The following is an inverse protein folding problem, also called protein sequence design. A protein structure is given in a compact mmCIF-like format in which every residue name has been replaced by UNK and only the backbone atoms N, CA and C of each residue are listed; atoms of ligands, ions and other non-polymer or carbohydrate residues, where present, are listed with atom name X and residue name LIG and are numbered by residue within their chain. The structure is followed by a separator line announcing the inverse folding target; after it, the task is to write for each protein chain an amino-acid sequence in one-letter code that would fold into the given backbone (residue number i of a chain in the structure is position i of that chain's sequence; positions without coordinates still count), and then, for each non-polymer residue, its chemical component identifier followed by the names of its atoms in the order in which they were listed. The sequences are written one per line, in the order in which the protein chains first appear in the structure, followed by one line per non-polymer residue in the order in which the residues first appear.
data_IF_512493168712
#
_entry.id   IF_512493168712
#
_cell.length_a   1.000
_cell.length_b   1.000
_cell.length_c   1.000
_cell.angle_alpha   90.00
_cell.angle_beta   90.00
_cell.angle_gamma   90.00
#
_symmetry.space_group_name_H-M   'P 1'
#
loop_
_entity.id
_entity.type
_entity.pdbx_description
1 polymer ?
#
# COMPACT_ATOMS: atom_id res chain seq x y z
N UNK A 1 -10.67 -26.31 -18.67
CA UNK A 1 -9.64 -25.63 -18.87
C UNK A 1 -8.86 -26.91 -19.16
N UNK A 2 -7.18 -27.00 -19.73
CA UNK A 2 -6.41 -27.76 -19.56
C UNK A 2 -5.36 -26.99 -18.86
N UNK A 3 -4.62 -27.49 -17.70
CA UNK A 3 -3.36 -26.39 -17.30
C UNK A 3 -2.00 -27.44 -18.05
N UNK A 4 -0.92 -26.77 -17.61
CA UNK A 4 0.77 -27.05 -18.14
C UNK A 4 1.19 -26.88 -16.46
N UNK A 5 2.32 -28.04 -16.12
CA UNK A 5 2.46 -28.07 -14.71
C UNK A 5 4.04 -28.96 -14.54
N UNK A 6 4.83 -28.49 -13.88
CA UNK A 6 5.92 -29.25 -13.36
C UNK A 6 5.56 -29.88 -12.35
N UNK A 7 5.86 -31.28 -12.00
CA UNK A 7 5.68 -31.69 -10.62
C UNK A 7 7.01 -32.37 -10.09
N UNK A 8 7.53 -31.31 -8.25
CA UNK A 8 8.41 -31.68 -8.01
C UNK A 8 8.35 -31.52 -6.26
N UNK A 9 9.61 -32.08 -5.95
CA UNK A 9 8.84 -31.99 -4.38
C UNK A 9 9.11 -30.40 -3.58
N UNK A 10 8.08 -29.96 -2.58
CA UNK A 10 8.63 -28.70 -2.07
C UNK A 10 8.05 -29.10 -0.57
N UNK A 11 9.24 -28.35 0.12
CA UNK A 11 9.25 -28.39 1.64
C UNK A 11 7.72 -27.68 1.84
N UNK A 12 6.98 -27.82 2.55
CA UNK A 12 6.01 -26.91 3.69
C UNK A 12 6.51 -26.29 5.13
N UNK A 13 6.39 -25.23 5.77
CA UNK A 13 7.00 -24.72 6.97
C UNK A 13 5.64 -25.50 7.98
N UNK A 14 4.44 -25.21 7.45
CA UNK A 14 3.32 -25.49 7.60
C UNK A 14 3.10 -26.94 8.52
N UNK A 15 3.17 -27.94 7.58
CA UNK A 15 3.31 -29.03 7.88
C UNK A 15 4.61 -30.17 7.89
N UNK A 16 5.69 -28.97 8.23
CA UNK A 16 7.19 -29.73 8.93
C UNK A 16 7.21 -30.69 7.79
N UNK A 17 7.01 -30.90 6.25
CA UNK A 17 7.20 -32.04 5.35
C UNK A 17 7.38 -31.74 4.10
N UNK A 18 8.19 -32.38 3.53
CA UNK A 18 7.75 -32.28 2.18
C UNK A 18 6.65 -33.10 1.43
N UNK A 19 6.22 -32.53 0.27
CA UNK A 19 4.87 -32.41 -0.54
C UNK A 19 5.65 -33.11 -1.67
N UNK A 20 4.71 -33.93 -2.35
CA UNK A 20 4.78 -33.75 -3.85
C UNK A 20 3.81 -33.02 -4.45
N UNK A 21 4.32 -32.17 -5.23
CA UNK A 21 3.66 -30.44 -5.85
C UNK A 21 3.29 -30.91 -6.83
N UNK A 22 2.49 -29.74 -7.48
CA UNK A 22 2.01 -29.66 -9.30
C UNK A 22 2.36 -28.07 -9.01
N UNK A 23 3.53 -27.31 -9.84
CA UNK A 23 3.83 -25.87 -10.03
C UNK A 23 3.36 -25.38 -11.44
N UNK A 24 2.27 -25.18 -11.46
CA UNK A 24 1.80 -24.38 -12.66
C UNK A 24 2.56 -22.82 -13.12
N UNK A 25 2.85 -22.48 -14.16
CA UNK A 25 3.73 -20.98 -14.62
C UNK A 25 3.50 -20.72 -15.77
N UNK A 26 2.22 -21.11 -16.30
CA UNK A 26 1.72 -20.53 -17.72
C UNK A 26 -0.06 -20.49 -17.75
N UNK A 27 -0.39 -20.43 -16.68
CA UNK A 27 -1.18 -20.21 -16.86
C UNK A 27 -2.18 -18.66 -16.71
N UNK A 28 -3.72 -18.97 -17.50
CA UNK A 28 -4.18 -17.83 -17.09
C UNK A 28 -5.91 -18.04 -17.17
N UNK A 29 -6.23 -17.64 -15.80
CA UNK A 29 -7.84 -18.33 -15.35
C UNK A 29 -8.39 -16.84 -15.40
N UNK A 30 -8.90 -16.29 -16.05
CA UNK A 30 -9.41 -14.85 -16.06
C UNK A 30 -10.69 -14.99 -15.77
N UNK A 31 -11.52 -16.31 -16.40
CA UNK A 31 -13.03 -16.56 -15.83
C UNK A 31 -13.50 -16.72 -14.96
N UNK A 32 -14.35 -16.43 -14.32
CA UNK A 32 -15.31 -16.76 -13.37
C UNK A 32 -15.59 -18.43 -13.13
N UNK A 33 -15.62 -19.05 -11.91
CA UNK A 33 -16.23 -20.73 -12.05
C UNK A 33 -15.21 -21.70 -13.29
N UNK A 34 -13.96 -21.34 -13.26
CA UNK A 34 -13.41 -22.21 -14.42
C UNK A 34 -13.12 -23.35 -13.80
N UNK A 35 -13.77 -24.56 -14.44
CA UNK A 35 -13.35 -25.90 -13.58
C UNK A 35 -11.90 -26.21 -14.42
N UNK A 36 -11.21 -26.76 -13.84
CA UNK A 36 -10.34 -27.31 -14.54
C UNK A 36 -10.58 -29.15 -14.50
N UNK A 37 -10.29 -29.23 -15.75
CA UNK A 37 -10.37 -30.86 -16.20
C UNK A 37 -9.26 -31.84 -16.33
N UNK A 38 -8.40 -31.02 -16.48
CA UNK A 38 -7.14 -31.65 -16.47
C UNK A 38 -5.67 -31.21 -16.13
N UNK A 39 -4.80 -31.25 -15.72
CA UNK A 39 -3.78 -30.78 -15.63
C UNK A 39 -1.95 -31.62 -16.14
N UNK A 40 -1.67 -31.43 -17.40
CA UNK A 40 -0.37 -32.35 -18.06
C UNK A 40 0.95 -31.66 -17.36
N UNK A 41 1.53 -33.10 -17.17
CA UNK A 41 2.94 -33.10 -16.47
C UNK A 41 3.71 -34.24 -16.47
N UNK A 42 4.84 -34.23 -16.58
CA UNK A 42 5.36 -35.35 -16.47
C UNK A 42 5.68 -35.76 -14.93
N UNK A 43 5.35 -36.85 -14.40
CA UNK A 43 5.15 -37.07 -13.28
C UNK A 43 6.38 -38.03 -12.95
N UNK A 44 7.28 -38.02 -11.99
CA UNK A 44 8.53 -38.71 -11.51
C UNK A 44 7.89 -40.23 -11.23
N UNK A 45 9.03 -40.87 -11.56
CA UNK A 45 8.63 -42.23 -11.45
C UNK A 45 8.28 -42.88 -10.29
N UNK A 46 7.22 -43.34 -10.88
CA UNK A 46 6.04 -44.55 -9.96
C UNK A 46 5.67 -43.46 -9.33
N UNK A 47 5.35 -42.29 -9.67
CA UNK A 47 4.02 -41.12 -9.09
C UNK A 47 3.46 -40.76 -9.80
N UNK A 48 2.14 -40.66 -9.52
CA UNK A 48 0.75 -40.21 -9.82
C UNK A 48 0.13 -39.17 -9.64
N UNK A 49 -1.16 -38.70 -10.38
CA UNK A 49 -1.76 -37.32 -9.51
C UNK A 49 -2.10 -37.99 -8.37
N UNK A 50 -2.27 -38.98 -8.25
CA UNK A 50 -3.10 -39.45 -6.53
C UNK A 50 -2.05 -39.11 -5.47
N UNK A 51 -0.78 -38.99 -6.02
CA UNK A 51 0.61 -38.94 -4.96
C UNK A 51 0.61 -37.33 -4.69
N UNK A 52 -0.59 -36.02 -5.57
CA UNK A 52 -0.15 -35.04 -5.37
C UNK A 52 -0.97 -34.16 -4.32
N UNK A 53 -0.14 -33.97 -3.37
CA UNK A 53 -0.46 -33.14 -1.96
C UNK A 53 -0.36 -31.91 -1.64
N UNK A 54 0.64 -31.20 -3.25
CA UNK A 54 0.67 -30.02 -3.02
C UNK A 54 0.63 -28.79 -4.16
N UNK A 55 -0.23 -28.45 -4.47
CA UNK A 55 -0.15 -27.63 -5.88
C UNK A 55 -0.16 -25.93 -5.53
N UNK A 56 0.57 -25.29 -6.56
CA UNK A 56 1.42 -24.17 -6.51
C UNK A 56 0.65 -23.84 -7.87
N UNK A 57 0.48 -21.88 -7.69
CA UNK A 57 0.33 -21.04 -9.07
C UNK A 57 1.61 -20.11 -8.29
N UNK A 58 2.11 -19.49 -9.42
CA UNK A 58 3.29 -18.46 -8.71
C UNK A 58 3.37 -17.51 -9.89
N UNK A 59 3.30 -16.55 -10.06
CA UNK A 59 3.99 -15.49 -11.39
C UNK A 59 3.42 -15.93 -12.50
N UNK A 60 1.79 -15.90 -12.32
CA UNK A 60 0.76 -16.45 -13.40
C UNK A 60 -0.21 -15.76 -13.27
N UNK A 61 -1.38 -15.55 -13.89
CA UNK A 61 -2.48 -15.08 -14.45
C UNK A 61 -3.29 -16.06 -13.59
N UNK A 62 -4.18 -15.55 -12.23
CA UNK A 62 -5.49 -16.38 -11.91
C UNK A 62 -6.29 -15.46 -11.12
N UNK A 63 -6.86 -14.79 -11.93
CA UNK A 63 -7.44 -13.68 -11.16
C UNK A 63 -8.48 -14.30 -10.42
N UNK A 64 -8.96 -15.67 -10.83
CA UNK A 64 -10.19 -16.15 -10.21
C UNK A 64 -9.80 -17.33 -9.69
N UNK A 65 -9.83 -17.83 -8.58
CA UNK A 65 -9.51 -19.00 -8.09
C UNK A 65 -10.38 -20.63 -8.89
N UNK A 66 -9.60 -21.53 -9.17
CA UNK A 66 -10.18 -22.66 -10.16
C UNK A 66 -10.53 -23.68 -9.44
N UNK A 67 -12.17 -24.30 -9.86
CA UNK A 67 -12.66 -25.45 -9.23
C UNK A 67 -12.08 -26.62 -10.25
N UNK A 68 -12.72 -27.65 -9.04
CA UNK A 68 -12.20 -29.17 -9.54
C UNK A 68 -10.82 -29.94 -9.32
N UNK A 69 -10.16 -28.86 -8.42
CA UNK A 69 -8.81 -29.87 -8.03
C UNK A 69 -8.73 -30.88 -7.24
N UNK A 70 -9.93 -31.15 -6.28
CA UNK A 70 -9.50 -32.35 -5.54
C UNK A 70 -10.81 -33.56 -6.53
N UNK A 71 -11.07 -33.19 -8.10
CA UNK A 71 -11.31 -34.26 -8.45
C UNK A 71 -10.29 -35.12 -9.06
N UNK A 72 -8.57 -33.98 -9.58
CA UNK A 72 -7.54 -34.18 -10.25
C UNK A 72 -6.72 -34.68 -9.30
N UNK A 73 -6.19 -33.93 -8.22
CA UNK A 73 -5.77 -34.04 -7.17
C UNK A 73 -6.39 -34.44 -5.65
N UNK A 74 -6.63 -35.90 -5.52
CA UNK A 74 -7.75 -36.31 -4.22
C UNK A 74 -7.29 -36.12 -2.89
N UNK A 75 -5.70 -36.13 -2.71
CA UNK A 75 -4.79 -36.24 -1.69
C UNK A 75 -4.39 -34.53 -1.18
N UNK A 76 -4.83 -33.48 -1.94
CA UNK A 76 -4.40 -31.99 -1.35
C UNK A 76 -4.51 -32.09 0.24
N UNK A 77 -3.31 -31.61 0.14
CA UNK A 77 -3.18 -31.21 1.38
C UNK A 77 -2.48 -29.60 1.67
N UNK A 78 -1.85 -29.25 -0.01
CA UNK A 78 -1.24 -27.61 0.17
C UNK A 78 -2.04 -27.04 -1.02
N UNK A 79 -2.15 -25.98 -1.26
CA UNK A 79 -3.03 -25.02 -2.22
C UNK A 79 -2.10 -23.28 -2.16
N UNK A 80 -1.66 -23.14 -2.67
CA UNK A 80 -0.36 -21.77 -2.97
C UNK A 80 -0.89 -21.10 -4.20
N UNK A 81 -1.40 -19.84 -4.08
CA UNK A 81 -1.56 -19.06 -5.11
C UNK A 81 -0.90 -17.92 -4.90
N UNK A 82 0.36 -17.37 -5.63
CA UNK A 82 0.92 -16.34 -5.48
C UNK A 82 1.26 -15.37 -6.22
N UNK A 83 1.51 -14.62 -6.41
CA UNK A 83 1.55 -13.14 -7.33
C UNK A 83 1.23 -13.83 -8.52
N UNK A 84 -0.57 -13.88 -8.41
CA UNK A 84 -1.22 -13.83 -9.64
C UNK A 84 -2.24 -13.27 -9.98
N UNK A 85 -2.59 -11.96 -9.29
CA UNK A 85 -3.75 -11.32 -9.16
C UNK A 85 -4.98 -11.42 -9.33
N UNK A 86 -5.20 -12.59 -8.14
CA UNK A 86 -6.34 -13.10 -7.40
C UNK A 86 -7.65 -12.00 -7.12
N UNK A 87 -8.44 -11.67 -7.47
CA UNK A 87 -9.12 -10.67 -7.04
C UNK A 87 -10.30 -11.15 -5.44
N UNK A 88 -10.64 -12.77 -5.58
CA UNK A 88 -11.82 -12.89 -4.55
C UNK A 88 -11.13 -14.70 -4.51
N UNK A 89 -11.66 -14.88 -3.32
CA UNK A 89 -11.63 -16.13 -2.90
C UNK A 89 -12.99 -16.36 -1.93
N UNK A 90 -14.07 -17.55 -2.67
CA UNK A 90 -15.24 -17.85 -1.81
C UNK A 90 -15.22 -18.92 -1.45
N UNK A 91 -16.10 -19.25 -0.52
CA UNK A 91 -16.68 -20.44 -0.12
C UNK A 91 -16.92 -21.96 -0.76
N UNK A 92 -17.64 -21.45 -2.22
CA UNK A 92 -17.75 -22.30 -2.87
C UNK A 92 -16.34 -22.88 -3.85
N UNK A 93 -15.12 -22.02 -3.76
CA UNK A 93 -13.98 -22.40 -4.51
C UNK A 93 -13.14 -23.03 -3.81
N UNK A 94 -13.55 -23.28 -2.60
CA UNK A 94 -12.99 -24.44 -1.47
C UNK A 94 -13.83 -25.87 -1.38
N UNK A 95 -14.84 -25.82 -2.15
CA UNK A 95 -15.46 -26.86 -1.87
C UNK A 95 -14.90 -28.49 -2.27
N UNK A 96 -14.88 -29.21 -1.65
CA UNK A 96 -13.93 -30.69 -1.75
C UNK A 96 -12.34 -30.27 -1.54
N UNK A 97 -12.13 -29.57 -1.01
CA UNK A 97 -10.99 -29.56 -0.85
C UNK A 97 -10.99 -29.45 0.96
N UNK A 98 -11.60 -29.68 1.65
CA UNK A 98 -11.96 -29.60 3.18
C UNK A 98 -10.65 -30.44 3.88
N UNK A 99 -9.84 -31.26 2.89
CA UNK A 99 -8.25 -31.67 3.52
C UNK A 99 -7.17 -30.89 3.71
N UNK A 100 -7.15 -29.87 3.20
CA UNK A 100 -6.14 -28.82 3.06
C UNK A 100 -5.89 -29.04 4.52
N UNK A 101 -4.28 -28.52 5.11
CA UNK A 101 -3.94 -28.09 5.82
C UNK A 101 -2.97 -26.81 5.53
N UNK A 102 -2.58 -26.29 4.55
CA UNK A 102 -2.23 -24.79 3.88
C UNK A 102 -2.99 -24.32 3.12
N UNK A 103 -3.50 -22.95 3.09
CA UNK A 103 -4.40 -22.25 2.27
C UNK A 103 -3.54 -21.24 1.84
N UNK A 104 -2.36 -20.91 1.20
CA UNK A 104 -1.58 -19.31 0.76
C UNK A 104 -2.09 -19.03 -0.57
N UNK A 105 -2.57 -17.38 -0.16
CA UNK A 105 -2.84 -16.35 -1.18
C UNK A 105 -1.90 -14.93 -1.18
N UNK A 106 -0.63 -15.25 -0.52
CA UNK A 106 0.16 -14.26 -0.38
C UNK A 106 -0.04 -13.26 -2.06
N UNK A 107 0.39 -11.90 -1.65
CA UNK A 107 0.95 -11.17 -2.42
C UNK A 107 -0.20 -10.90 -4.01
N UNK A 108 -1.61 -10.61 -4.19
CA UNK A 108 -2.77 -10.97 -4.36
C UNK A 108 -3.77 -9.72 -4.41
N UNK A 109 -4.83 -9.60 -4.30
CA UNK A 109 -5.85 -8.25 -5.41
C UNK A 109 -6.92 -8.85 -4.67
N UNK A 110 -7.42 -9.45 -3.21
CA UNK A 110 -8.05 -10.00 -2.26
C UNK A 110 -8.50 -8.43 -1.71
N UNK A 111 -9.70 -8.22 -2.06
CA UNK A 111 -10.39 -7.36 -1.18
C UNK A 111 -10.78 -7.27 -0.15
N UNK A 112 -12.02 -8.46 0.38
CA UNK A 112 -12.65 -8.79 1.19
C UNK A 112 -12.25 -10.71 1.48
N UNK A 113 -12.79 -11.48 2.55
CA UNK A 113 -13.02 -12.48 2.36
C UNK A 113 -14.27 -13.09 3.37
N UNK A 114 -14.83 -14.02 2.78
CA UNK A 114 -16.73 -14.10 3.47
C UNK A 114 -16.46 -14.93 4.77
N UNK A 115 -16.83 -14.28 5.88
CA UNK A 115 -17.30 -15.01 7.13
C UNK A 115 -17.20 -16.93 7.38
N UNK A 116 -17.85 -17.16 6.07
CA UNK A 116 -17.66 -18.54 6.01
C UNK A 116 -16.80 -19.46 5.01
N UNK A 117 -16.00 -18.82 4.76
CA UNK A 117 -14.86 -19.00 4.12
C UNK A 117 -14.24 -20.17 4.05
N UNK A 118 -13.76 -20.59 5.90
CA UNK A 118 -12.95 -21.38 6.19
C UNK A 118 -14.16 -22.76 6.85
N UNK A 119 -15.65 -22.35 6.59
CA UNK A 119 -16.48 -23.87 7.34
C UNK A 119 -16.21 -24.91 6.48
N UNK A 120 -15.82 -25.71 7.30
CA UNK A 120 -15.86 -27.23 7.12
C UNK A 120 -14.21 -27.62 7.09
N UNK A 121 -13.03 -26.57 6.99
CA UNK A 121 -11.82 -26.91 6.54
C UNK A 121 -11.42 -27.49 8.52
N UNK A 122 -11.27 -28.28 8.78
CA UNK A 122 -10.86 -29.02 10.34
C UNK A 122 -9.33 -29.29 10.15
N UNK A 123 -8.81 -29.65 9.13
CA UNK A 123 -7.61 -29.82 8.90
C UNK A 123 -6.89 -28.31 8.79
N UNK A 124 -7.72 -27.07 8.81
CA UNK A 124 -6.08 -26.14 8.05
C UNK A 124 -5.98 -25.40 9.58
N UNK A 125 -4.09 -25.69 9.21
CA UNK A 125 -3.31 -24.95 10.31
C UNK A 125 -2.77 -23.98 9.82
N UNK A 126 -2.69 -23.38 8.49
CA UNK A 126 -1.96 -22.74 8.02
C UNK A 126 -2.64 -21.79 7.27
N UNK A 127 -2.88 -20.46 7.25
CA UNK A 127 -3.45 -19.19 6.43
C UNK A 127 -2.58 -18.29 5.92
N UNK A 128 -2.64 -17.84 4.96
CA UNK A 128 -2.02 -16.33 4.66
C UNK A 128 -2.40 -16.13 3.37
N UNK A 129 -3.01 -14.93 3.82
CA UNK A 129 -3.57 -14.06 2.69
C UNK A 129 -2.31 -12.55 2.90
N UNK A 130 -1.45 -12.73 3.13
CA UNK A 130 -0.37 -11.79 3.20
C UNK A 130 0.15 -10.65 2.02
N UNK A 131 -0.01 -9.34 2.12
CA UNK A 131 -0.04 -8.39 0.92
C UNK A 131 -1.09 -8.78 -0.08
N UNK A 132 -2.49 -8.30 0.16
CA UNK A 132 -3.48 -7.46 -0.58
C UNK A 132 -4.07 -7.13 -0.38
N UNK A 133 -5.56 -6.63 -0.35
CA UNK A 133 -6.21 -5.36 -0.48
C UNK A 133 -7.66 -5.34 0.30
N UNK A 134 -7.50 -6.16 1.35
CA UNK A 134 -8.05 -7.00 2.62
C UNK A 134 -8.90 -5.02 3.55
N UNK A 135 -9.88 -4.96 3.02
CA UNK A 135 -9.99 -3.87 3.82
C UNK A 135 -11.05 -4.04 5.10
N UNK A 136 -11.52 -4.87 5.40
CA UNK A 136 -12.54 -5.32 6.62
C UNK A 136 -12.55 -7.06 7.00
N UNK A 137 -12.39 -7.50 7.97
CA UNK A 137 -12.66 -8.85 8.41
C UNK A 137 -13.42 -8.99 9.70
N UNK A 138 -14.26 -10.20 9.78
CA UNK A 138 -14.71 -10.23 10.87
C UNK A 138 -14.11 -11.49 11.70
N UNK A 139 -13.80 -11.68 12.81
CA UNK A 139 -13.12 -12.63 14.00
C UNK A 139 -14.51 -13.82 13.37
N UNK A 140 -15.34 -14.08 13.39
CA UNK A 140 -16.30 -15.29 12.61
C UNK A 140 -15.70 -15.92 11.90
N UNK A 141 -14.53 -15.37 10.24
CA UNK A 141 -13.52 -16.05 9.72
C UNK A 141 -12.97 -17.49 9.95
N UNK A 142 -12.43 -17.14 11.38
CA UNK A 142 -10.97 -17.65 11.78
C UNK A 142 -12.46 -18.80 13.24
N UNK A 143 -13.26 -18.77 13.48
CA UNK A 143 -14.53 -19.34 14.05
C UNK A 143 -14.33 -21.04 13.53
N UNK A 144 -14.99 -21.66 12.62
CA UNK A 144 -14.23 -22.50 12.13
C UNK A 144 -13.29 -23.55 12.15
N UNK A 145 -12.17 -22.83 12.67
CA UNK A 145 -10.60 -23.42 12.19
C UNK A 145 -10.25 -23.36 13.50
N UNK A 146 -10.67 -22.36 14.79
CA UNK A 146 -9.99 -21.95 16.06
C UNK A 146 -9.38 -23.08 16.84
N UNK A 147 -10.09 -24.58 16.70
CA UNK A 147 -10.18 -25.83 16.99
C UNK A 147 -9.26 -26.84 16.35
N UNK A 148 -8.52 -26.12 15.35
CA UNK A 148 -7.61 -26.69 14.68
C UNK A 148 -6.46 -26.21 15.18
N UNK A 149 -5.43 -27.13 14.86
CA UNK A 149 -4.21 -26.05 15.82
C UNK A 149 -3.14 -25.56 15.34
N UNK A 150 -4.14 -24.17 14.74
CA UNK A 150 -3.29 -23.49 13.91
C UNK A 150 -1.86 -23.16 14.30
N UNK A 151 -1.03 -23.11 13.45
CA UNK A 151 0.43 -22.83 13.28
C UNK A 151 0.85 -21.45 13.12
N UNK A 152 0.13 -21.15 11.46
CA UNK A 152 0.13 -19.64 10.93
C UNK A 152 -1.01 -18.77 10.48
N UNK A 153 -1.21 -18.04 10.63
CA UNK A 153 -2.23 -17.24 10.21
C UNK A 153 -1.54 -15.80 9.72
N UNK A 154 -1.26 -15.49 8.75
CA UNK A 154 -0.78 -14.13 8.20
C UNK A 154 -2.02 -13.16 7.11
N UNK A 155 -2.44 -12.10 7.78
CA UNK A 155 -3.04 -10.94 7.08
C UNK A 155 -2.28 -9.66 6.89
N UNK A 156 -0.67 -9.85 6.73
CA UNK A 156 -0.02 -8.13 7.06
C UNK A 156 -0.23 -8.14 5.56
N UNK A 157 0.38 -6.68 5.92
CA UNK A 157 0.26 -5.56 4.32
C UNK A 157 -1.36 -5.84 3.86
N UNK A 158 -2.27 -5.47 4.51
CA UNK A 158 -3.66 -5.29 4.19
C UNK A 158 -3.97 -3.49 4.25
N UNK A 159 -4.86 -3.46 3.58
CA UNK A 159 -5.21 -1.69 3.39
C UNK A 159 -5.53 -1.38 4.71
N UNK A 160 -6.04 -1.95 5.39
CA UNK A 160 -7.36 -1.73 6.83
C UNK A 160 -6.68 -2.91 7.46
N UNK A 161 -5.44 -3.41 7.62
CA UNK A 161 -5.18 -4.42 8.71
C UNK A 161 -3.43 -4.31 8.79
N UNK A 162 -3.18 -2.80 9.14
CA UNK A 162 -2.00 -2.78 9.36
C UNK A 162 -1.37 -3.14 10.38
N UNK A 163 0.05 -3.52 10.16
CA UNK A 163 1.01 -3.89 11.97
C UNK A 163 0.51 -5.07 12.90
N UNK A 164 -0.38 -5.08 12.60
CA UNK A 164 -1.08 -6.10 14.14
C UNK A 164 -0.71 -7.39 14.31
N UNK A 165 -1.11 -7.82 12.48
CA UNK A 165 -1.24 -9.50 12.48
C UNK A 165 -0.23 -10.33 12.63
N UNK A 166 -0.21 -11.45 12.69
CA UNK A 166 1.32 -12.43 13.56
C UNK A 166 1.89 -13.35 12.08
N UNK A 167 3.13 -13.15 12.43
CA UNK A 167 4.02 -14.00 12.08
C UNK A 167 4.27 -15.36 12.75
N UNK A 168 3.37 -16.32 12.40
CA UNK A 168 3.18 -17.73 13.27
C UNK A 168 3.07 -17.32 14.80
N UNK A 169 1.74 -18.19 15.24
CA UNK A 169 1.44 -17.77 16.41
C UNK A 169 2.16 -18.56 17.84
N UNK A 170 3.60 -19.31 16.89
CA UNK A 170 4.11 -20.28 17.87
C UNK A 170 5.74 -19.79 17.41
N UNK A 171 5.91 -19.00 16.89
CA UNK A 171 7.67 -18.29 17.23
C UNK A 171 7.08 -16.32 17.53
N UNK A 172 8.48 -16.00 17.77
CA UNK A 172 8.73 -14.33 18.43
C UNK A 172 8.58 -13.69 17.00
N UNK A 173 8.08 -13.04 16.78
CA UNK A 173 8.14 -12.38 15.84
C UNK A 173 9.26 -11.29 15.48
N UNK A 174 9.90 -10.49 14.84
CA UNK A 174 11.16 -9.77 14.70
C UNK A 174 11.05 -8.51 15.37
N UNK A 175 9.63 -8.27 15.91
CA UNK A 175 9.47 -7.36 17.22
C UNK A 175 9.61 -8.06 19.08
N UNK A 176 9.59 -9.55 18.34
CA UNK A 176 9.53 -9.73 20.19
C UNK A 176 8.33 -9.84 20.51
N UNK A 177 7.31 -9.28 19.92
CA UNK A 177 5.80 -9.40 20.21
C UNK A 177 4.64 -11.40 19.89
N UNK A 178 4.01 -11.67 20.94
CA UNK A 178 4.14 -12.51 20.40
C UNK A 178 2.40 -12.18 21.12
N UNK A 179 1.80 -12.80 19.61
CA UNK A 179 0.09 -13.07 19.86
C UNK A 179 0.20 -14.54 21.08
N UNK A 180 -0.40 -14.21 22.40
CA UNK A 180 -0.40 -15.11 23.19
C UNK A 180 -1.33 -16.44 22.97
N UNK A 181 -2.31 -15.62 21.91
CA UNK A 181 -3.27 -16.66 21.47
C UNK A 181 -4.12 -16.13 20.19
N UNK A 182 -4.85 -16.96 19.45
CA UNK A 182 -5.83 -16.94 18.26
C UNK A 182 -7.22 -15.96 19.23
N UNK A 183 -7.46 -16.37 20.65
CA UNK A 183 -8.33 -15.21 20.87
C UNK A 183 -8.42 -13.36 20.74
N UNK A 184 -7.05 -13.33 21.06
CA UNK A 184 -6.19 -11.99 20.46
C UNK A 184 -6.48 -11.79 19.38
N UNK A 185 -6.13 -12.47 18.72
CA UNK A 185 -6.17 -12.00 17.38
C UNK A 185 -7.74 -11.69 16.77
N UNK A 186 -8.77 -12.40 16.81
CA UNK A 186 -9.79 -12.02 16.62
C UNK A 186 -10.40 -11.05 17.44
N UNK A 187 -10.22 -10.59 18.63
CA UNK A 187 -10.73 -9.21 19.78
C UNK A 187 -9.92 -8.17 18.98
N UNK A 188 -9.01 -8.12 18.48
CA UNK A 188 -8.09 -7.26 17.64
C UNK A 188 -8.99 -6.99 16.14
N UNK A 189 -9.41 -8.08 15.54
CA UNK A 189 -10.09 -7.71 14.18
C UNK A 189 -11.51 -7.04 14.40
N UNK A 190 -12.25 -7.62 15.70
CA UNK A 190 -13.08 -7.40 15.64
C UNK A 190 -12.99 -5.59 15.94
N UNK A 191 -12.43 -5.30 16.59
CA UNK A 191 -11.93 -4.21 17.21
C UNK A 191 -11.80 -2.89 16.45
N UNK A 192 -10.93 -3.67 15.00
CA UNK A 192 -10.69 -3.10 14.13
C UNK A 192 -12.12 -2.76 12.97
N UNK A 193 -13.02 -3.67 12.94
CA UNK A 193 -13.70 -3.64 11.99
C UNK A 193 -15.10 -3.01 12.72
N UNK A 194 -15.47 -2.34 13.78
CA UNK A 194 -16.34 -1.04 14.58
C UNK A 194 -15.50 0.27 14.31
N UNK A 195 -14.73 0.41 14.10
CA UNK A 195 -14.07 1.77 13.79
C UNK A 195 -14.78 1.84 12.66
N UNK A 196 -15.90 3.64 12.33
CA UNK A 196 -15.90 4.09 11.03
C UNK A 196 -14.71 4.59 10.36
N UNK A 197 -14.80 3.70 8.96
CA UNK A 197 -13.33 3.95 7.69
C UNK A 197 -13.19 5.61 8.05
N UNK A 198 -12.19 6.00 8.65
CA UNK A 198 -11.58 7.16 8.05
C UNK A 198 -10.68 6.91 6.99
N UNK A 199 -11.02 7.52 6.26
CA UNK A 199 -10.29 7.64 5.10
C UNK A 199 -8.55 7.87 5.31
N UNK A 200 -7.85 6.82 5.37
CA UNK A 200 -6.67 6.64 5.79
C UNK A 200 -5.76 6.13 4.89
N UNK A 201 -5.66 7.54 3.94
CA UNK A 201 -3.99 7.64 3.82
C UNK A 201 -2.81 8.27 4.93
N UNK A 202 -2.10 7.36 5.24
CA UNK A 202 -1.08 7.71 6.25
C UNK A 202 -1.74 7.50 7.44
N UNK A 203 -1.38 6.31 8.00
CA UNK A 203 -0.26 6.46 9.23
C UNK A 203 -0.28 4.64 9.69
N UNK A 204 1.14 4.58 9.51
CA UNK A 204 2.10 3.74 10.18
C UNK A 204 3.35 3.62 10.42
N UNK A 205 3.69 3.69 11.23
CA UNK A 205 5.34 4.09 11.67
C UNK A 205 4.95 3.50 13.49
N UNK A 206 5.62 2.10 13.19
CA UNK A 206 6.47 1.71 14.05
C UNK A 206 7.26 0.46 13.76
N UNK A 207 8.61 0.62 13.32
CA UNK A 207 10.05 0.18 13.60
C UNK A 207 10.16 -1.54 13.18
N UNK A 208 10.12 -1.94 11.92
CA UNK A 208 11.00 -3.02 11.15
C UNK A 208 12.28 -2.07 11.28
N UNK A 209 13.38 -2.61 11.49
CA UNK A 209 14.94 -2.53 10.87
C UNK A 209 14.49 -2.73 9.18
N UNK A 210 14.16 -1.65 8.55
CA UNK A 210 14.37 -1.35 6.78
C UNK A 210 15.30 -1.60 6.63
N UNK A 211 16.12 -2.74 6.19
CA UNK A 211 17.03 -2.94 5.58
C UNK A 211 17.42 -2.14 4.16
N UNK A 212 16.25 -1.14 3.86
CA UNK A 212 16.03 -0.32 2.30
C UNK A 212 16.07 0.38 2.82
N UNK A 213 15.99 1.36 3.83
CA UNK A 213 16.03 2.57 3.55
C UNK A 213 17.40 3.36 4.42
N UNK A 214 18.60 2.74 5.32
CA UNK A 214 19.59 2.86 5.74
C UNK A 214 20.53 2.81 4.93
N UNK A 215 20.64 1.88 3.97
CA UNK A 215 21.55 1.76 2.82
C UNK A 215 21.07 2.65 2.11
N UNK A 216 20.09 3.14 1.30
CA UNK A 216 19.57 4.19 0.47
C UNK A 216 20.03 5.74 1.30
N UNK A 217 19.67 5.85 2.63
CA UNK A 217 20.40 7.07 3.24
C UNK A 217 21.65 7.29 3.41
N UNK A 218 22.48 6.22 3.19
CA UNK A 218 23.98 6.37 3.23
C UNK A 218 24.33 7.03 1.55
N UNK A 219 23.85 6.17 0.54
CA UNK A 219 23.91 7.05 -0.74
C UNK A 219 23.59 8.72 -1.19
N UNK A 220 22.69 8.74 -0.15
CA UNK A 220 21.96 10.38 -0.28
C UNK A 220 23.39 10.84 0.68
N UNK A 221 23.80 10.48 1.51
CA UNK A 221 24.98 11.07 1.92
C UNK A 221 26.25 11.28 1.46
N UNK A 222 26.88 9.69 0.92
CA UNK A 222 27.69 10.19 0.58
C UNK A 222 27.98 10.51 -1.01
N UNK A 223 26.78 10.36 -1.60
CA UNK A 223 26.81 10.46 -3.32
C UNK A 223 27.63 9.69 -4.39
N UNK A 224 27.80 8.34 -3.65
CA UNK A 224 28.30 7.17 -4.51
C UNK A 224 27.29 6.49 -5.07
N UNK A 225 28.46 6.44 -5.79
CA UNK A 225 27.57 5.61 -7.65
C UNK A 225 26.54 6.93 -8.32
N UNK A 226 26.35 8.07 -7.90
CA UNK A 226 25.08 8.90 -8.35
C UNK A 226 25.48 9.34 -9.87
N UNK A 227 24.89 9.12 -11.15
CA UNK A 227 24.90 9.08 -12.59
C UNK A 227 24.18 10.23 -13.00
N UNK A 228 23.79 11.15 -11.90
CA UNK A 228 23.37 12.28 -12.74
C UNK A 228 23.39 13.56 -11.17
N UNK A 229 23.77 15.19 -11.50
CA UNK A 229 23.59 15.77 -10.82
C UNK A 229 22.62 16.65 -10.81
N UNK A 230 21.44 17.14 -9.82
CA UNK A 230 20.54 17.97 -9.78
C UNK A 230 21.15 19.26 -9.39
N UNK A 231 21.00 20.79 -10.32
CA UNK A 231 21.56 21.67 -10.19
C UNK A 231 20.33 23.26 -10.04
N UNK A 232 20.56 23.35 -8.55
CA UNK A 232 19.68 24.81 -8.20
C UNK A 232 20.20 26.08 -8.75
N UNK A 233 19.55 26.86 -8.76
CA UNK A 233 20.54 28.64 -8.88
C UNK A 233 21.87 28.80 -8.03
N UNK A 234 22.06 27.63 -6.59
CA UNK A 234 22.44 28.29 -5.24
C UNK A 234 23.38 26.51 -5.15
N UNK A 235 22.73 25.65 -5.31
CA UNK A 235 23.58 24.19 -5.03
C UNK A 235 23.33 23.34 -5.95
N UNK A 236 24.27 21.94 -5.87
CA UNK A 236 24.38 21.29 -6.50
C UNK A 236 23.84 19.67 -6.07
N UNK A 237 23.32 18.92 -5.99
CA UNK A 237 22.83 17.52 -5.68
C UNK A 237 23.38 16.51 -6.78
N UNK A 238 24.05 15.45 -5.77
CA UNK A 238 24.59 14.35 -6.62
C UNK A 238 23.25 13.25 -6.28
N UNK A 239 22.92 13.05 -7.16
CA UNK A 239 21.64 11.69 -7.43
C UNK A 239 22.05 10.57 -8.21
N UNK A 240 20.45 9.75 -8.08
CA UNK A 240 21.09 8.38 -8.92
C UNK A 240 19.68 8.40 -9.54
N UNK A 241 19.52 8.36 -11.12
CA UNK A 241 18.59 7.85 -12.17
C UNK A 241 17.61 7.10 -11.57
N UNK A 242 17.54 6.08 -11.45
CA UNK A 242 16.95 4.87 -11.22
C UNK A 242 16.62 4.72 -10.05
N UNK A 243 16.76 5.75 -9.08
CA UNK A 243 16.10 6.38 -7.61
C UNK A 243 14.84 6.92 -8.29
N UNK A 244 15.31 8.08 -8.60
CA UNK A 244 14.40 8.98 -9.05
C UNK A 244 13.33 8.42 -10.19
N UNK A 245 13.00 7.38 -11.16
CA UNK A 245 12.65 7.26 -12.09
C UNK A 245 11.67 6.06 -11.62
N UNK A 246 12.36 5.37 -10.37
CA UNK A 246 11.36 4.54 -9.70
C UNK A 246 10.02 5.26 -9.10
N UNK A 247 10.33 6.23 -8.72
CA UNK A 247 9.36 6.89 -7.24
C UNK A 247 8.54 8.42 -8.25
N UNK A 248 9.35 8.58 -9.43
CA UNK A 248 8.86 9.63 -10.26
C UNK A 248 8.54 9.12 -11.80
N UNK A 249 7.14 8.96 -12.41
CA UNK A 249 7.14 8.86 -13.76
C UNK A 249 7.50 9.73 -14.60
N UNK A 250 7.53 11.06 -14.43
CA UNK A 250 8.06 12.11 -15.02
C UNK A 250 10.08 12.18 -14.95
N UNK A 251 10.26 11.81 -13.69
CA UNK A 251 11.60 11.33 -14.25
C UNK A 251 11.85 10.29 -15.31
N UNK A 252 11.28 8.85 -15.78
CA UNK A 252 11.39 7.59 -16.22
C UNK A 252 11.43 8.78 -17.32
N UNK A 253 10.46 9.50 -17.73
CA UNK A 253 10.22 10.18 -19.13
C UNK A 253 11.85 10.85 -19.51
N UNK A 254 11.75 11.83 -18.81
CA UNK A 254 12.87 12.54 -18.76
C UNK A 254 14.40 12.00 -19.20
N UNK A 255 14.69 10.37 -18.60
CA UNK A 255 15.74 9.92 -18.87
C UNK A 255 15.91 9.11 -19.73
N UNK A 256 14.42 8.34 -20.31
CA UNK A 256 14.32 7.49 -21.23
C UNK A 256 14.30 8.86 -22.69
N UNK A 257 13.66 9.75 -22.68
CA UNK A 257 13.54 10.53 -23.90
C UNK A 257 14.78 11.62 -24.04
N UNK A 258 15.26 12.63 -23.11
CA UNK A 258 16.38 13.42 -22.82
C UNK A 258 17.91 12.70 -22.97
N UNK A 259 17.55 11.81 -22.91
CA UNK A 259 18.93 11.04 -22.82
C UNK A 259 19.42 9.72 -23.50
N UNK A 260 18.63 9.41 -24.56
CA UNK A 260 19.01 8.50 -25.66
C UNK A 260 20.01 8.72 -26.50
N UNK A 261 19.95 10.10 -27.19
CA UNK A 261 20.91 10.64 -27.80
C UNK A 261 21.91 11.48 -27.61
N UNK A 262 21.94 12.04 -26.15
CA UNK A 262 22.90 13.05 -25.66
C UNK A 262 22.85 13.10 -24.28
N UNK A 263 23.76 12.43 -23.27
CA UNK A 263 23.33 12.21 -21.82
C UNK A 263 24.42 13.30 -21.41
N UNK A 264 23.46 13.72 -20.48
CA UNK A 264 23.79 14.91 -19.73
C UNK A 264 23.85 14.27 -18.26
N UNK A 265 24.94 15.03 -17.82
CA UNK A 265 25.11 14.70 -16.46
C UNK A 265 25.11 15.42 -15.58
N UNK A 266 24.11 16.57 -15.79
CA UNK A 266 23.24 17.68 -15.48
C UNK A 266 21.77 17.66 -15.29
N UNK A 267 20.77 17.92 -14.72
CA UNK A 267 19.87 18.30 -14.77
C UNK A 267 19.19 20.06 -13.81
N UNK A 268 18.95 20.56 -14.12
CA UNK A 268 18.94 22.19 -14.25
C UNK A 268 17.25 22.56 -13.49
N UNK A 269 17.10 22.57 -12.03
CA UNK A 269 16.08 23.18 -11.33
C UNK A 269 16.07 24.80 -10.87
N UNK A 270 15.79 25.35 -12.11
CA UNK A 270 15.93 26.78 -11.73
C UNK A 270 14.80 27.15 -11.24
N UNK A 271 14.78 28.46 -10.27
CA UNK A 271 14.03 29.54 -9.80
C UNK A 271 12.76 28.42 -8.52
N UNK A 272 14.36 27.73 -8.22
CA UNK A 272 12.82 27.39 -7.24
C UNK A 272 14.02 27.10 -5.68
N UNK A 273 13.49 27.08 -4.55
CA UNK A 273 14.49 27.66 -3.45
C UNK A 273 15.47 25.84 -3.23
N UNK A 274 16.53 25.54 -3.33
CA UNK A 274 17.46 24.67 -3.34
C UNK A 274 16.83 24.00 -1.74
N UNK A 275 16.55 24.69 -0.64
CA UNK A 275 16.35 23.64 0.89
C UNK A 275 14.92 23.18 0.34
N UNK A 276 13.98 23.26 -0.61
CA UNK A 276 12.97 22.69 -0.62
C UNK A 276 13.32 21.45 -1.94
N UNK A 277 14.43 21.54 -2.84
CA UNK A 277 15.12 20.57 -3.80
C UNK A 277 15.34 19.68 -2.64
N UNK A 278 16.04 20.07 -1.95
CA UNK A 278 16.90 18.85 -1.26
C UNK A 278 16.10 18.55 -0.61
N UNK A 279 14.96 18.88 0.47
CA UNK A 279 13.83 18.12 1.38
C UNK A 279 13.30 17.26 -0.10
N UNK A 280 12.84 17.46 -1.06
CA UNK A 280 12.38 16.95 -2.15
C UNK A 280 13.00 15.79 -2.95
N UNK A 281 14.38 15.77 -2.91
CA UNK A 281 15.74 14.99 -3.84
C UNK A 281 15.44 13.92 -2.47
N UNK A 282 15.80 14.31 -1.45
CA UNK A 282 15.81 13.44 -0.06
C UNK A 282 14.72 12.76 0.22
N UNK A 283 14.24 12.99 0.38
CA UNK A 283 12.48 11.90 0.17
C UNK A 283 12.70 10.63 -0.35
N UNK A 284 13.21 10.68 -2.03
CA UNK A 284 13.55 10.03 -2.35
C UNK A 284 14.36 8.41 -1.92
N UNK A 285 15.03 8.69 -0.80
CA UNK A 285 16.20 7.89 -0.25
C UNK A 285 15.49 7.22 1.09
N UNK A 286 14.68 8.53 1.99
CA UNK A 286 14.37 8.34 3.18
C UNK A 286 12.84 7.67 3.34
N UNK A 287 11.79 8.05 2.55
CA UNK A 287 10.34 8.43 2.13
C UNK A 287 9.93 9.07 3.41
N UNK A 288 10.89 9.95 3.78
CA UNK A 288 10.38 11.04 5.08
C UNK A 288 10.72 12.02 4.97
N UNK A 289 9.68 12.87 5.61
CA UNK A 289 10.07 14.70 5.57
C UNK A 289 10.17 14.90 7.01
N UNK A 290 10.85 15.80 7.30
CA UNK A 290 10.87 16.02 8.79
C UNK A 290 10.11 17.32 9.44
N UNK A 291 9.38 17.10 10.36
CA UNK A 291 8.86 18.05 11.19
C UNK A 291 9.87 19.51 11.11
N UNK A 292 10.79 19.72 11.26
CA UNK A 292 11.81 20.54 10.79
C UNK A 292 11.50 21.05 9.95
N UNK A 293 11.59 20.80 8.63
CA UNK A 293 11.94 20.75 7.65
C UNK A 293 10.19 21.44 6.95
N UNK A 294 9.56 22.55 7.32
CA UNK A 294 7.94 22.78 7.22
C UNK A 294 8.14 24.23 6.76
N UNK A 295 9.74 24.50 5.99
CA UNK A 295 9.92 26.07 5.59
C UNK A 295 8.86 26.81 4.28
N UNK A 296 9.15 25.53 3.78
CA UNK A 296 7.88 26.07 2.30
C UNK A 296 7.06 25.08 1.91
N UNK A 297 5.90 24.76 2.58
CA UNK A 297 5.59 23.57 2.27
C UNK A 297 4.89 23.42 0.97
N UNK A 298 4.29 24.58 0.76
CA UNK A 298 3.65 25.13 -0.58
C UNK A 298 4.29 25.15 -1.95
N UNK A 299 5.25 25.36 -2.08
CA UNK A 299 6.38 25.47 -2.71
C UNK A 299 6.97 23.57 -2.94
N UNK A 300 7.18 23.10 -2.19
CA UNK A 300 7.43 21.57 -2.00
C UNK A 300 6.39 20.90 -2.34
N UNK A 301 4.68 20.86 -2.34
CA UNK A 301 3.41 20.35 -2.86
C UNK A 301 3.81 20.35 -4.21
N UNK A 302 3.54 22.07 -4.65
CA UNK A 302 4.15 22.55 -6.07
C UNK A 302 4.85 21.46 -6.48
N UNK A 303 6.26 21.32 -6.44
CA UNK A 303 6.93 20.27 -6.88
C UNK A 303 6.54 19.12 -7.02
N UNK A 304 6.00 18.71 -5.84
CA UNK A 304 5.74 16.99 -5.67
C UNK A 304 4.96 17.07 -6.88
N UNK A 305 4.17 18.11 -7.25
CA UNK A 305 2.60 17.49 -8.31
C UNK A 305 3.28 17.65 -9.59
N UNK A 306 4.14 18.38 -9.40
CA UNK A 306 5.17 18.80 -10.88
C UNK A 306 5.75 17.52 -11.80
N UNK A 307 6.78 16.91 -10.38
CA UNK A 307 7.11 15.69 -10.65
C UNK A 307 6.31 14.19 -10.76
N UNK A 308 5.25 14.82 -10.28
CA UNK A 308 3.83 13.33 -9.85
C UNK A 308 4.69 12.21 -9.00
N UNK A 309 5.29 12.98 -7.97
CA UNK A 309 5.32 12.17 -6.61
C UNK A 309 4.32 12.05 -5.62
N UNK A 310 3.96 11.21 -5.82
CA UNK A 310 2.42 10.43 -5.10
C UNK A 310 2.52 10.36 -3.84
N UNK A 311 3.21 9.92 -3.31
CA UNK A 311 3.99 9.83 -1.85
C UNK A 311 4.20 11.37 -1.01
N UNK A 312 4.95 11.82 -1.43
CA UNK A 312 5.20 13.19 -0.74
C UNK A 312 4.18 14.12 -1.45
N UNK A 313 3.21 14.33 -1.92
CA UNK A 313 2.01 14.97 -2.46
C UNK A 313 1.52 14.82 -1.00
N UNK A 314 0.83 13.36 -0.59
CA UNK A 314 -0.26 13.22 0.29
C UNK A 314 0.49 13.23 1.87
N UNK A 315 2.49 12.97 1.84
CA UNK A 315 2.66 13.32 3.05
C UNK A 315 2.56 15.20 3.51
N UNK A 316 3.23 15.76 2.25
CA UNK A 316 2.99 17.46 2.11
C UNK A 316 1.48 17.74 2.37
N UNK A 317 0.41 17.16 1.72
CA UNK A 317 -0.65 17.72 1.90
C UNK A 317 -0.88 17.74 3.54
N UNK A 318 -0.87 16.79 3.95
CA UNK A 318 -1.27 16.48 5.52
C UNK A 318 -0.71 17.36 6.12
N UNK A 319 0.50 17.71 6.10
CA UNK A 319 1.63 19.06 6.80
C UNK A 319 1.02 20.54 6.71
N UNK A 320 0.54 20.48 5.29
CA UNK A 320 -0.24 21.68 5.00
C UNK A 320 -1.27 21.78 5.65
N UNK A 321 -2.59 20.65 5.83
CA UNK A 321 -3.75 20.63 6.18
C UNK A 321 -3.25 21.06 8.09
N UNK A 322 -2.47 20.65 8.34
CA UNK A 322 -2.43 20.20 10.20
C UNK A 322 -1.54 21.58 10.45
N UNK A 323 -1.08 22.48 9.63
CA UNK A 323 -0.65 24.00 9.92
C UNK A 323 -1.46 25.05 9.61
N UNK A 324 -2.45 24.84 8.90
CA UNK A 324 -2.97 25.53 8.52
C UNK A 324 -4.00 25.79 9.29
N UNK A 325 -3.82 27.70 9.85
CA UNK A 325 -4.28 28.46 10.48
C UNK A 325 -4.51 29.72 10.01
N UNK A 326 -5.64 30.79 10.33
CA UNK A 326 -6.46 32.22 9.54
C UNK A 326 -5.20 32.91 8.81
N UNK A 327 -3.71 33.16 9.49
CA UNK A 327 -2.66 33.78 8.28
C UNK A 327 -2.50 33.09 6.84
N UNK A 328 -2.46 31.85 6.70
CA UNK A 328 -2.14 31.21 5.68
C UNK A 328 -3.54 30.52 5.00
N UNK A 329 -4.58 30.45 5.88
CA UNK A 329 -5.63 29.61 4.28
C UNK A 329 -6.20 29.88 3.46
N UNK A 330 -6.03 31.55 2.97
CA UNK A 330 -6.29 32.10 1.34
C UNK A 330 -5.47 31.90 0.46
N UNK A 331 -3.69 31.92 1.08
CA UNK A 331 -2.95 30.92 0.43
C UNK A 331 -2.91 29.91 0.19
N UNK A 332 -2.74 28.89 1.08
CA UNK A 332 -3.05 27.20 0.82
C UNK A 332 -4.45 27.03 -0.19
N UNK A 333 -5.59 27.75 0.23
CA UNK A 333 -6.76 27.31 -0.56
C UNK A 333 -6.34 28.03 -2.41
N UNK A 334 -6.04 28.89 -2.74
CA UNK A 334 -5.27 29.26 -3.47
C UNK A 334 -4.62 28.34 -4.27
N UNK A 335 -3.58 27.45 -3.79
CA UNK A 335 -2.97 26.37 -4.02
C UNK A 335 -3.39 25.50 -4.53
N UNK A 336 -4.57 24.79 -3.43
CA UNK A 336 -5.40 23.82 -3.38
C UNK A 336 -6.72 23.91 -4.04
N UNK A 337 -6.95 25.29 -4.78
CA UNK A 337 -7.36 25.04 -6.21
C UNK A 337 -6.90 25.03 -7.39
N UNK A 338 -5.74 25.52 -7.17
CA UNK A 338 -4.75 25.61 -8.42
C UNK A 338 -4.38 24.00 -8.73
N UNK A 339 -4.08 23.19 -7.80
CA UNK A 339 -3.86 21.97 -7.95
C UNK A 339 -5.24 21.10 -8.03
N UNK A 340 -6.54 21.56 -7.97
CA UNK A 340 -7.62 20.73 -8.00
C UNK A 340 -7.63 19.40 -6.90
N UNK A 341 -7.08 19.84 -5.48
CA UNK A 341 -6.99 19.25 -4.03
C UNK A 341 -8.35 19.31 -2.90
N UNK A 342 -9.14 18.76 -3.44
CA UNK A 342 -10.44 18.84 -2.42
C UNK A 342 -10.37 18.54 -1.17
N UNK A 343 -9.16 17.82 -1.07
CA UNK A 343 -9.21 17.81 0.96
C UNK A 343 -8.92 19.17 1.45
N UNK A 344 -7.70 19.38 0.67
CA UNK A 344 -6.71 20.76 1.08
C UNK A 344 -8.11 22.14 0.80
N UNK A 345 -8.79 21.78 -0.04
CA UNK A 345 -9.66 23.18 -0.68
C UNK A 345 -10.27 23.10 1.02
N UNK A 346 -11.56 21.99 0.87
CA UNK A 346 -12.44 21.83 2.13
C UNK A 346 -11.74 22.30 3.55
N UNK A 347 -10.66 21.91 3.67
CA UNK A 347 -10.25 22.48 4.84
C UNK A 347 -10.06 23.71 4.96
N UNK A 348 -9.09 23.90 3.74
CA UNK A 348 -8.59 25.58 3.77
C UNK A 348 -9.84 26.75 3.97
N UNK A 349 -11.24 25.75 3.17
CA UNK A 349 -12.44 26.97 3.25
C UNK A 349 -13.49 26.59 4.78
N UNK A 350 -13.00 25.36 5.07
CA UNK A 350 -14.06 25.42 6.70
C UNK A 350 -12.87 27.01 7.78
N UNK A 351 -11.63 26.67 7.61
CA UNK A 351 -10.74 27.97 8.13
C UNK A 351 -10.99 29.44 7.67
N UNK A 352 -11.36 29.48 6.85
CA UNK A 352 -11.66 30.80 6.12
C UNK A 352 -13.01 31.00 6.46
N UNK A 353 -14.37 30.17 6.05
CA UNK A 353 -15.42 30.44 6.91
C UNK A 353 -15.90 31.11 8.30
N UNK A 354 -14.69 30.47 9.21
CA UNK A 354 -14.18 30.95 10.54
C UNK A 354 -14.20 32.42 10.99
N UNK A 355 -13.27 32.66 9.90
CA UNK A 355 -13.20 34.54 9.79
C UNK A 355 -14.99 35.06 9.71
N UNK A 356 -15.62 34.56 8.75
CA UNK A 356 -16.40 35.35 8.04
C UNK A 356 -17.77 35.20 9.75
N UNK A 357 -18.33 36.18 9.66
CA UNK A 357 -19.31 36.08 10.66
C UNK A 357 -20.78 35.30 9.84
N UNK A 358 -20.82 35.70 8.39
CA UNK A 358 -21.98 34.68 8.04
C UNK A 358 -21.41 33.77 7.84
N UNK A 359 -22.09 32.66 7.02
CA UNK A 359 -21.77 31.71 6.15
C UNK A 359 -21.91 31.88 4.76
N UNK A 360 -20.49 31.34 4.07
CA UNK A 360 -20.22 31.60 3.22
C UNK A 360 -21.17 30.69 2.40
N UNK A 361 -21.14 31.24 0.93
CA UNK A 361 -21.98 30.06 -0.18
C UNK A 361 -21.16 28.96 -0.42
N UNK A 362 -22.04 27.96 -0.21
CA UNK A 362 -21.11 26.78 -1.38
C UNK A 362 -20.22 26.49 -2.56
N UNK A 363 -20.56 27.72 -3.59
CA UNK A 363 -20.39 27.91 -4.91
C UNK A 363 -19.04 28.58 -5.07
N UNK A 364 -18.73 29.29 -3.94
CA UNK A 364 -17.26 30.08 -3.66
C UNK A 364 -16.20 29.49 -3.44
N UNK A 365 -16.46 27.53 -2.93
CA UNK A 365 -15.41 26.73 -3.01
C UNK A 365 -14.71 26.61 -4.53
N UNK A 366 -14.83 27.15 -5.51
CA UNK A 366 -14.27 27.05 -6.70
C UNK A 366 -13.71 28.72 -6.78
N UNK A 367 -13.74 29.55 -6.16
CA UNK A 367 -13.45 30.86 -6.48
C UNK A 367 -12.94 31.28 -5.38
N UNK A 368 -11.54 31.01 -6.18
CA UNK A 368 -10.62 31.51 -4.82
C UNK A 368 -10.73 33.53 -4.74
N UNK A 369 -10.45 33.97 -5.89
CA UNK A 369 -9.90 35.83 -6.10
C UNK A 369 -11.33 36.12 -5.23
N UNK A 370 -12.53 35.74 -4.60
CA UNK A 370 -13.60 36.28 -4.51
C UNK A 370 -13.46 35.86 -3.17
N UNK A 371 -12.75 34.74 -2.58
CA UNK A 371 -12.56 34.70 -1.00
C UNK A 371 -11.31 35.09 -0.41
N UNK A 372 -10.81 35.95 -1.45
CA UNK A 372 -9.11 36.58 -0.96
C UNK A 372 -9.85 37.81 -0.89
N UNK A 373 -10.64 38.67 -1.46
CA UNK A 373 -11.11 39.71 -1.42
C UNK A 373 -11.74 39.91 0.00
N UNK A 374 -12.99 39.06 -0.10
CA UNK A 374 -14.08 38.68 0.93
C UNK A 374 -13.43 38.86 2.76
N UNK A 375 -12.02 37.90 2.42
CA UNK A 375 -10.73 37.99 3.80
C UNK A 375 -10.24 38.88 3.79
N UNK A 376 -10.06 39.64 2.77
CA UNK A 376 -8.82 41.00 2.94
C UNK A 376 -9.49 42.49 3.50
N UNK A 377 -11.07 42.44 2.97
CA UNK A 377 -12.05 43.12 3.74
C UNK A 377 -12.51 42.97 5.05
N UNK A 378 -12.53 41.79 5.26
CA UNK A 378 -12.49 41.90 6.64
C UNK A 378 -11.65 41.96 7.75
N UNK A 379 -10.54 41.20 6.93
CA UNK A 379 -9.60 41.74 8.12
C UNK A 379 -8.94 43.70 8.46
N UNK A 380 -9.43 44.28 7.33
CA UNK A 380 -9.28 45.43 7.41
C UNK A 380 -10.43 46.08 8.11
N UNK A 381 -11.83 45.74 7.55
CA UNK A 381 -12.85 45.93 8.84
C UNK A 381 -12.79 45.65 10.50
N UNK A 382 -12.11 44.55 10.52
CA UNK A 382 -11.38 43.74 12.07
C UNK A 382 -10.47 45.30 12.78
N UNK A 383 -9.40 45.54 11.78
CA UNK A 383 -8.37 46.27 12.18
C UNK A 383 -9.14 47.81 12.81
N UNK A 384 -9.81 48.39 11.99
CA UNK A 384 -10.46 49.26 11.81
C UNK A 384 -11.32 49.45 13.10
N UNK A 385 -12.00 48.36 13.85
CA UNK A 385 -13.10 47.97 14.65
C UNK A 385 -12.03 48.26 16.28
N UNK A 386 -10.99 47.56 16.10
CA UNK A 386 -10.11 47.32 17.29
C UNK A 386 -9.60 49.08 17.45
N UNK A 387 -9.12 49.78 16.33
CA UNK A 387 -8.93 51.33 16.16
C UNK A 387 -9.60 52.26 17.11
N UNK A 388 -11.08 51.80 16.69
CA UNK A 388 -12.13 52.49 18.10
C UNK A 388 -12.91 51.99 18.77
N UNK A 389 -12.33 50.45 19.36
CA UNK A 389 -12.44 50.36 20.74
C UNK A 389 -11.09 50.64 21.94
N UNK A 390 -9.49 50.91 21.61
CA UNK A 390 -8.66 51.52 21.98
C UNK A 390 -8.84 53.03 22.05
N UNK A 391 -9.88 53.64 21.77
CA UNK A 391 -9.73 55.36 21.53
C UNK A 391 -11.20 55.72 23.09
#
# INVERSE_FOLDING_TARGET
MELVCEFRYSYSDAIERINYTSCIYTSSITQPNTIIQKINGKHLDGKSDKDVEGICFTNTTVNYFPQGLNKIFPNLKTVQVHNCGLKSITRRDLIGLENIQELSCYHNKITSLPDNLFRNMKKLIDISFFDNELHCMSSELLMPILKNDLKFVDFRENRSIDVAYCHSIFKQDVYGNKIDSIYNLMAMIDEKCDEPMKDEQAQTNTQQKDYKTEDFKEFWTTGRFSDITIVTDTEKFKVHKVVLAVQSSVFTSIFEDKMKDRPSDEFKMKNINSEVVKIFLKFFYTDEVKKEENSNLPELFSLATKFKVENLMSVVEKMIINNLNVDNAIEIFELACRFNCDGMKTSAFKVIQSMIDKPLKDDLINQPEVLKELVEAKRKFDSMVKKYENL
#
